data_IF_088227228428
#
_entry.id   IF_088227228428
#
_cell.length_a   1.000
_cell.length_b   1.000
_cell.length_c   1.000
_cell.angle_alpha   90.00
_cell.angle_beta   90.00
_cell.angle_gamma   90.00
#
_symmetry.space_group_name_H-M   'P 1'
#
loop_
_entity.id
_entity.type
_entity.pdbx_description
1 polymer ?
#
# COMPACT_ATOMS: atom_id res chain seq x y z
N UNK A 1 40.37 -18.39 8.54
CA UNK A 1 39.79 -19.22 7.47
C UNK A 1 38.54 -18.88 7.96
N UNK A 2 37.89 -19.29 9.03
CA UNK A 2 36.39 -19.22 9.71
C UNK A 2 35.52 -18.52 9.48
N UNK A 3 36.29 -17.43 9.51
CA UNK A 3 36.16 -15.92 9.33
C UNK A 3 35.06 -15.47 8.14
N UNK A 4 35.93 -15.81 7.06
CA UNK A 4 35.50 -15.89 6.00
C UNK A 4 34.27 -16.37 5.11
N UNK A 5 34.07 -17.58 5.77
CA UNK A 5 32.92 -18.31 5.55
C UNK A 5 31.83 -17.40 6.15
N UNK A 6 31.73 -16.89 7.22
CA UNK A 6 30.94 -16.33 8.02
C UNK A 6 30.42 -15.52 6.94
N UNK A 7 31.25 -14.63 6.58
CA UNK A 7 31.45 -13.07 5.64
C UNK A 7 30.31 -13.82 4.43
N UNK A 8 30.55 -14.59 4.11
CA UNK A 8 29.81 -14.98 2.49
C UNK A 8 28.43 -15.81 2.93
N UNK A 9 28.12 -16.42 4.27
CA UNK A 9 26.52 -16.71 4.46
C UNK A 9 25.86 -15.27 4.95
N UNK A 10 26.84 -13.94 5.38
CA UNK A 10 26.35 -12.95 5.91
C UNK A 10 25.93 -12.32 4.58
N UNK A 11 26.26 -12.20 3.92
CA UNK A 11 26.22 -11.28 2.22
C UNK A 11 24.80 -12.48 1.15
N UNK A 12 24.57 -13.54 2.01
CA UNK A 12 23.95 -13.92 0.83
C UNK A 12 22.39 -13.63 1.92
N UNK A 13 22.34 -13.44 3.11
CA UNK A 13 21.53 -13.60 3.58
C UNK A 13 20.49 -12.03 3.36
N UNK A 14 21.49 -10.70 3.22
CA UNK A 14 21.51 -9.83 2.77
C UNK A 14 20.78 -9.84 1.88
N UNK A 15 21.16 -10.40 0.61
CA UNK A 15 20.17 -10.30 -0.78
C UNK A 15 18.97 -10.44 -1.25
N UNK A 16 18.41 -11.99 0.07
CA UNK A 16 17.40 -12.47 0.15
C UNK A 16 16.58 -11.32 0.81
N UNK A 17 16.95 -10.53 1.58
CA UNK A 17 15.86 -9.60 2.79
C UNK A 17 15.79 -8.35 1.63
N UNK A 18 16.44 -8.07 0.78
CA UNK A 18 16.11 -7.20 -0.47
C UNK A 18 15.29 -7.40 -1.33
N UNK A 19 15.11 -8.85 -2.06
CA UNK A 19 14.53 -9.35 -2.46
C UNK A 19 13.00 -9.30 -2.33
N UNK A 20 12.73 -9.24 -1.21
CA UNK A 20 11.52 -9.10 -0.73
C UNK A 20 10.71 -7.45 -0.44
N UNK A 21 11.46 -6.78 -0.73
CA UNK A 21 11.39 -5.22 -0.31
C UNK A 21 10.46 -4.94 -1.69
N UNK A 22 10.65 -5.68 -3.03
CA UNK A 22 9.62 -4.92 -4.52
C UNK A 22 8.52 -5.14 -5.13
N UNK A 23 7.68 -5.32 -3.91
CA UNK A 23 6.37 -5.55 -4.19
C UNK A 23 5.66 -4.68 -3.17
N UNK A 24 5.95 -3.30 -3.55
CA UNK A 24 5.35 -2.29 -2.61
C UNK A 24 3.98 -1.21 -3.74
N UNK A 25 2.55 -1.19 -3.67
CA UNK A 25 1.93 -1.03 -4.41
C UNK A 25 1.69 0.76 -3.63
N UNK A 26 1.24 2.12 -4.16
CA UNK A 26 1.77 2.94 -3.38
C UNK A 26 0.18 3.44 -3.90
N UNK A 27 -0.28 4.49 -2.94
CA UNK A 27 -2.24 5.06 -3.48
C UNK A 27 -1.24 7.02 -2.84
N UNK A 28 -1.57 7.50 -3.62
CA UNK A 28 -1.37 8.84 -3.49
C UNK A 28 -2.80 9.42 -2.93
N UNK A 29 -3.42 10.12 -1.89
CA UNK A 29 -4.18 10.71 -1.47
C UNK A 29 -4.27 12.18 -0.98
N UNK A 30 -6.12 12.50 -1.57
CA UNK A 30 -6.06 13.79 0.03
C UNK A 30 -7.44 13.63 0.11
N UNK A 31 -7.16 13.62 1.38
CA UNK A 31 -8.36 13.16 2.55
C UNK A 31 -9.26 14.84 2.54
N UNK A 32 -10.56 15.19 2.30
CA UNK A 32 -10.95 16.49 2.25
C UNK A 32 -11.74 16.26 3.41
N UNK A 33 -11.83 15.18 3.98
CA UNK A 33 -13.09 15.21 4.94
C UNK A 33 -12.22 15.50 6.71
N UNK A 34 -13.27 15.83 7.65
CA UNK A 34 -12.46 16.18 8.68
C UNK A 34 -12.37 15.13 9.69
N UNK A 35 -12.22 13.54 9.02
CA UNK A 35 -11.92 12.43 9.99
C UNK A 35 -11.15 11.42 9.28
N UNK A 36 -10.47 10.83 10.05
CA UNK A 36 -9.59 9.51 9.42
C UNK A 36 -10.85 8.51 9.49
N UNK A 37 -10.07 7.89 8.17
CA UNK A 37 -10.71 6.47 7.41
C UNK A 37 -9.78 5.59 7.47
N UNK A 38 -10.73 4.31 8.04
CA UNK A 38 -9.50 2.52 7.54
C UNK A 38 -10.87 2.33 6.78
N UNK A 39 -9.96 1.82 5.46
CA UNK A 39 -10.89 1.38 4.24
C UNK A 39 -10.39 -0.18 4.16
N UNK A 40 -11.36 -1.13 3.95
CA UNK A 40 -10.71 -2.42 3.24
C UNK A 40 -10.03 -2.21 1.75
N UNK A 41 -8.93 -2.85 1.90
CA UNK A 41 -8.71 -3.29 0.35
C UNK A 41 -8.35 -4.49 -0.20
N UNK A 42 -8.90 -4.72 -1.13
CA UNK A 42 -8.75 -6.31 -1.61
C UNK A 42 -7.96 -6.50 -3.02
N UNK A 43 -7.14 -7.49 -2.44
CA UNK A 43 -6.27 -7.65 -3.80
C UNK A 43 -5.86 -9.11 -3.46
N UNK A 44 -6.25 -9.83 -4.94
CA UNK A 44 -5.63 -11.09 -5.17
C UNK A 44 -6.37 -12.21 -4.21
N UNK A 45 -8.01 -12.13 -4.08
CA UNK A 45 -8.33 -13.22 -2.73
C UNK A 45 -7.82 -12.61 -1.08
N UNK A 46 -7.06 -11.76 -1.01
CA UNK A 46 -6.29 -10.93 0.03
C UNK A 46 -7.06 -9.92 0.69
N UNK A 47 -7.68 -9.54 1.67
CA UNK A 47 -8.23 -8.35 2.54
C UNK A 47 -7.18 -7.69 3.29
N UNK A 48 -6.68 -6.42 3.32
CA UNK A 48 -5.69 -5.91 4.36
C UNK A 48 -6.65 -4.29 4.20
N UNK A 49 -6.30 -3.55 5.69
CA UNK A 49 -6.78 -2.48 6.22
C UNK A 49 -5.83 -1.37 5.90
N UNK A 50 -6.67 -0.40 5.11
CA UNK A 50 -5.31 0.95 4.44
C UNK A 50 -6.09 2.00 5.58
N UNK A 51 -5.50 3.20 6.14
CA UNK A 51 -5.43 4.30 6.95
C UNK A 51 -5.25 5.65 5.59
N UNK A 52 -6.48 6.51 5.87
CA UNK A 52 -6.51 7.48 5.34
C UNK A 52 -6.92 8.75 6.44
N UNK A 53 -5.09 9.65 6.78
CA UNK A 53 -5.10 11.16 7.58
C UNK A 53 -6.54 11.55 7.17
N UNK A 54 -7.59 12.84 8.25
CA UNK A 54 -8.20 13.25 8.02
C UNK A 54 -7.35 14.89 7.36
N UNK A 55 -8.22 15.83 6.65
CA UNK A 55 -7.90 16.91 6.45
C UNK A 55 -6.14 17.36 6.07
N UNK A 56 -5.81 16.32 4.82
CA UNK A 56 -4.36 16.16 4.85
C UNK A 56 -4.24 15.03 3.26
N UNK A 57 -3.27 15.92 2.97
CA UNK A 57 -2.63 14.85 1.64
C UNK A 57 -1.49 14.08 2.27
N UNK A 58 -1.27 12.59 1.63
CA UNK A 58 -0.65 11.65 2.15
C UNK A 58 -0.42 11.11 1.08
N UNK A 59 0.58 9.57 1.44
CA UNK A 59 0.68 8.36 0.46
C UNK A 59 0.32 7.39 1.62
N UNK A 60 0.06 6.65 0.80
CA UNK A 60 -0.13 4.76 1.78
C UNK A 60 0.43 3.67 0.99
N UNK A 61 1.04 2.87 1.30
CA UNK A 61 1.41 1.85 0.75
C UNK A 61 0.62 0.29 0.71
N UNK A 62 0.23 -0.37 0.17
CA UNK A 62 -0.22 -1.73 0.08
C UNK A 62 0.78 -2.74 -0.16
N UNK A 63 1.11 -4.01 0.77
CA UNK A 63 1.22 -5.19 0.65
C UNK A 63 0.63 -5.95 -0.68
N UNK A 64 1.02 -5.94 -1.84
CA UNK A 64 -0.07 -6.46 -2.81
C UNK A 64 1.12 -7.16 -3.88
N UNK A 65 1.27 -7.89 -5.08
CA UNK A 65 1.90 -8.25 -6.34
C UNK A 65 0.89 -7.65 -7.49
N UNK A 66 -0.43 -7.51 -6.80
CA UNK A 66 -1.13 -7.19 -8.07
C UNK A 66 -0.87 -5.58 -8.96
N UNK A 67 -1.20 -5.41 -9.54
CA UNK A 67 -1.27 -3.81 -10.24
C UNK A 67 -2.32 -2.77 -10.00
N UNK A 68 -3.70 -3.80 -9.64
CA UNK A 68 -5.27 -3.13 -9.05
C UNK A 68 -5.84 -3.50 -7.83
N UNK A 69 -5.97 -2.63 -7.23
CA UNK A 69 -6.66 -3.00 -5.89
C UNK A 69 -7.96 -2.26 -6.03
N UNK A 70 -9.48 -3.09 -5.24
CA UNK A 70 -10.43 -2.47 -4.73
C UNK A 70 -10.46 -2.31 -3.06
N UNK A 71 -10.72 -0.65 -3.51
CA UNK A 71 -10.87 -0.29 -2.09
C UNK A 71 -12.47 -0.25 -1.29
N UNK A 72 -13.24 -0.32 -0.40
CA UNK A 72 -14.01 -0.46 -0.29
C UNK A 72 -14.43 0.70 0.35
N UNK A 73 -15.53 1.64 0.28
CA UNK A 73 -15.93 3.22 0.19
C UNK A 73 -17.36 3.39 0.67
N UNK A 74 -17.54 4.42 1.21
CA UNK A 74 -19.43 4.92 1.33
C UNK A 74 -20.08 4.59 0.35
N UNK A 75 -19.15 4.84 -0.46
CA UNK A 75 -19.98 4.94 -2.22
C UNK A 75 -19.62 3.30 -2.68
N UNK A 76 -19.33 2.32 -1.91
CA UNK A 76 -18.94 0.67 -2.52
C UNK A 76 -17.42 0.56 -2.83
N UNK A 77 -17.43 -0.52 -3.88
CA UNK A 77 -15.66 -0.96 -4.38
C UNK A 77 -15.36 -0.41 -5.17
N UNK A 78 -14.27 0.45 -4.88
CA UNK A 78 -13.57 1.12 -6.24
C UNK A 78 -12.23 0.45 -6.51
N UNK A 79 -12.22 0.65 -7.81
CA UNK A 79 -10.90 0.12 -8.61
C UNK A 79 -9.43 0.76 -8.40
N UNK A 80 -8.85 0.85 -8.09
CA UNK A 80 -7.63 1.94 -7.84
C UNK A 80 -6.13 0.85 -8.42
N UNK A 81 -5.50 1.81 -9.25
CA UNK A 81 -3.89 1.33 -9.81
C UNK A 81 -2.87 1.68 -9.08
N UNK A 82 -1.82 0.93 -9.59
CA UNK A 82 -0.56 1.63 -8.14
C UNK A 82 0.02 3.01 -8.97
N UNK A 83 0.23 3.72 -7.95
CA UNK A 83 1.13 4.84 -8.15
C UNK A 83 -0.24 6.18 -8.38
N UNK A 84 -1.45 5.31 -8.46
CA UNK A 84 -2.70 6.34 -8.22
C UNK A 84 -2.55 7.99 -7.61
N UNK A 85 -3.31 8.65 -8.06
CA UNK A 85 -4.02 9.96 -6.91
C UNK A 85 -5.40 9.82 -6.80
N UNK A 86 -5.98 9.61 -5.68
CA UNK A 86 -7.47 9.88 -4.78
C UNK A 86 -7.73 11.23 -4.25
N UNK A 87 -8.85 11.38 -3.82
CA UNK A 87 -9.61 12.70 -3.58
C UNK A 87 -11.03 11.36 -2.95
N UNK A 88 -10.77 11.74 -1.20
CA UNK A 88 -11.91 11.11 -0.69
C UNK A 88 -12.39 12.32 -0.45
N UNK A 89 -13.57 12.39 -0.54
CA UNK A 89 -15.20 13.43 -0.09
C UNK A 89 -15.74 12.83 0.45
N UNK A 90 -16.58 12.50 1.60
CA UNK A 90 -17.83 11.95 2.16
C UNK A 90 -17.55 10.85 2.08
N UNK A 91 -16.47 10.64 2.28
CA UNK A 91 -16.08 8.86 2.58
C UNK A 91 -16.29 7.99 0.90
N UNK A 92 -16.25 8.73 0.00
CA UNK A 92 -15.84 8.30 -1.30
C UNK A 92 -15.11 8.47 -1.98
N UNK A 93 -14.55 7.86 -2.84
CA UNK A 93 -13.05 8.04 -3.88
C UNK A 93 -13.39 8.11 -5.00
N UNK A 94 -12.66 9.31 -5.74
CA UNK A 94 -12.55 10.18 -6.68
C UNK A 94 -10.98 9.62 -7.74
N UNK A 95 -10.83 9.01 -8.53
CA UNK A 95 -9.28 8.74 -9.56
C UNK A 95 -8.94 10.53 -9.68
N UNK A 96 -8.26 11.02 -9.85
CA UNK A 96 -7.62 12.30 -10.37
C UNK A 96 -6.82 11.48 -11.52
#
# INVERSE_FOLDING_TARGET
MLTMKLKMTFLSLVFLFIANIASAFTIRYYNKDSKNYEMEVRSNGSTQKVEFNSSTSGSTSIQTSASEVEIKTACGWVKVKDSAKIVIKDGCITIE
#
